data_IF_726902879229
#
_entry.id   IF_726902879229
#
_cell.length_a   1.000
_cell.length_b   1.000
_cell.length_c   1.000
_cell.angle_alpha   90.00
_cell.angle_beta   90.00
_cell.angle_gamma   90.00
#
_symmetry.space_group_name_H-M   'P 1'
#
loop_
_entity.id
_entity.type
_entity.pdbx_description
1 polymer ?
#
# COMPACT_ATOMS: atom_id res chain seq x y z
N UNK A 1 54.09 24.44 -56.74
CA UNK A 1 53.88 22.81 -55.76
C UNK A 1 52.87 22.99 -54.86
N UNK A 2 52.08 22.06 -54.79
CA UNK A 2 51.31 21.37 -53.95
C UNK A 2 49.99 22.43 -52.83
N UNK A 3 49.05 22.31 -54.00
CA UNK A 3 47.49 22.31 -53.23
C UNK A 3 47.09 21.45 -52.13
N UNK A 4 46.43 22.25 -51.31
CA UNK A 4 46.90 21.59 -49.57
C UNK A 4 45.02 22.06 -48.85
N UNK A 5 44.44 20.90 -49.20
CA UNK A 5 42.51 20.64 -49.36
C UNK A 5 42.52 21.46 -47.74
N UNK A 6 41.30 22.10 -47.96
CA UNK A 6 40.61 22.88 -46.33
C UNK A 6 39.90 21.85 -45.72
N UNK A 7 40.60 20.99 -44.91
CA UNK A 7 39.54 19.58 -44.53
C UNK A 7 38.59 20.48 -43.16
N UNK A 8 37.11 19.74 -43.80
CA UNK A 8 35.81 20.19 -42.91
C UNK A 8 35.80 19.41 -41.58
N UNK A 9 36.08 19.59 -40.78
CA UNK A 9 35.31 19.39 -39.70
C UNK A 9 34.46 18.98 -39.40
N UNK A 10 33.63 17.99 -39.57
CA UNK A 10 32.51 17.30 -39.13
C UNK A 10 32.37 17.46 -37.56
N UNK A 11 32.03 18.30 -36.69
CA UNK A 11 31.44 17.80 -34.92
C UNK A 11 30.43 16.62 -35.57
N UNK A 12 30.90 15.65 -35.34
CA UNK A 12 29.17 14.91 -34.62
C UNK A 12 29.47 14.97 -32.81
N UNK A 13 28.49 15.72 -33.07
CA UNK A 13 27.68 16.10 -31.36
C UNK A 13 27.22 14.79 -30.64
N UNK A 14 27.68 13.87 -30.71
CA UNK A 14 27.80 12.65 -29.47
C UNK A 14 26.62 12.83 -28.80
N UNK A 15 25.12 12.82 -28.96
CA UNK A 15 24.48 12.77 -27.61
C UNK A 15 24.49 11.45 -26.97
N UNK A 16 25.67 10.94 -26.52
CA UNK A 16 25.07 10.45 -25.36
C UNK A 16 24.01 11.03 -24.31
N UNK A 17 22.83 9.64 -24.82
CA UNK A 17 22.03 9.53 -23.70
C UNK A 17 22.43 8.23 -22.56
N UNK A 18 22.48 8.73 -21.52
CA UNK A 18 22.78 7.93 -20.76
C UNK A 18 21.88 7.17 -20.39
N UNK A 19 22.53 5.44 -21.10
CA UNK A 19 21.08 4.35 -20.44
C UNK A 19 20.83 4.87 -18.79
N UNK A 20 19.13 4.83 -19.15
CA UNK A 20 18.79 5.10 -17.74
C UNK A 20 18.99 3.73 -16.94
N UNK A 21 19.89 3.07 -16.13
CA UNK A 21 20.29 1.83 -15.49
C UNK A 21 18.83 2.00 -14.76
N UNK A 22 17.59 0.81 -14.89
CA UNK A 22 16.64 0.81 -14.30
C UNK A 22 17.70 -0.45 -13.17
N UNK A 23 17.52 0.50 -12.09
CA UNK A 23 18.43 -0.46 -10.87
C UNK A 23 16.80 -1.25 -10.91
N UNK A 24 17.11 -2.41 -10.33
CA UNK A 24 16.03 -3.49 -9.64
C UNK A 24 16.52 -3.41 -9.20
N UNK A 25 16.10 -2.51 -8.29
CA UNK A 25 15.96 -2.12 -6.37
C UNK A 25 14.51 -3.29 -6.08
N UNK A 26 15.23 -4.37 -5.66
CA UNK A 26 13.82 -4.78 -4.14
C UNK A 26 13.52 -3.98 -3.58
N UNK A 27 12.91 -3.45 -3.33
CA UNK A 27 12.14 -2.83 -1.74
C UNK A 27 11.01 -3.63 -1.83
N UNK A 28 11.36 -4.30 -0.22
CA UNK A 28 10.77 -5.30 0.17
C UNK A 28 10.07 -4.04 0.89
N UNK A 29 8.67 -3.88 0.33
CA UNK A 29 7.73 -3.40 1.57
C UNK A 29 6.94 -4.34 2.35
N UNK A 30 6.94 -3.49 3.32
CA UNK A 30 6.20 -4.24 4.77
C UNK A 30 4.71 -3.61 5.17
N UNK A 31 3.85 -4.24 6.03
CA UNK A 31 2.75 -3.75 6.62
C UNK A 31 2.81 -2.33 6.82
N UNK A 32 3.70 -2.06 7.67
CA UNK A 32 4.44 -0.54 7.98
C UNK A 32 4.90 0.45 7.06
N UNK A 33 5.14 0.14 6.08
CA UNK A 33 5.09 0.69 4.64
C UNK A 33 3.97 1.22 4.30
N UNK A 34 2.95 0.82 4.55
CA UNK A 34 1.58 0.98 3.96
C UNK A 34 0.31 1.52 4.64
N UNK A 35 0.81 1.03 5.80
CA UNK A 35 -0.21 1.24 6.72
C UNK A 35 -0.74 3.21 6.93
N UNK A 36 -1.63 3.15 6.99
CA UNK A 36 -1.80 4.91 7.14
C UNK A 36 -1.29 5.20 8.59
N UNK A 37 -1.13 6.41 8.43
CA UNK A 37 -0.47 7.29 9.78
C UNK A 37 -1.56 7.21 11.29
N UNK A 38 -2.74 7.44 11.41
CA UNK A 38 -3.31 6.47 12.11
C UNK A 38 -3.36 5.54 12.98
N UNK A 39 -2.85 4.47 12.04
CA UNK A 39 -2.56 3.18 12.49
C UNK A 39 -1.19 3.35 13.06
N UNK A 40 -1.03 3.81 14.87
CA UNK A 40 0.47 3.66 14.91
C UNK A 40 1.16 2.44 15.81
N UNK A 41 0.36 0.95 15.84
CA UNK A 41 0.65 -0.07 15.87
C UNK A 41 1.69 -0.92 14.70
N UNK A 42 2.60 -2.08 15.39
CA UNK A 42 3.07 -2.78 14.66
C UNK A 42 2.85 -3.92 14.05
N UNK A 43 2.49 -3.97 12.55
CA UNK A 43 1.76 -5.00 11.96
C UNK A 43 2.81 -5.62 11.13
N UNK A 44 1.87 -7.15 11.55
CA UNK A 44 3.00 -8.18 11.05
C UNK A 44 2.49 -9.14 9.63
N UNK A 45 1.08 -8.92 9.20
CA UNK A 45 0.53 -9.46 8.35
C UNK A 45 0.29 -8.26 7.63
N UNK A 46 0.06 -8.69 6.41
CA UNK A 46 -1.01 -7.59 5.45
C UNK A 46 -2.64 -9.10 4.37
N UNK A 47 -3.12 -8.87 5.37
CA UNK A 47 -4.79 -9.35 4.77
C UNK A 47 -5.41 -8.71 3.67
N UNK A 48 -5.65 -9.28 2.43
CA UNK A 48 -6.69 -8.67 1.37
C UNK A 48 -7.64 -9.39 1.09
N UNK A 49 -8.79 -9.28 0.33
CA UNK A 49 -9.86 -9.78 0.80
C UNK A 49 -11.53 -8.83 0.04
N UNK A 50 -12.54 -9.63 -0.40
CA UNK A 50 -13.88 -9.13 -0.75
C UNK A 50 -14.80 -10.15 0.06
N UNK A 51 -16.00 -9.14 0.08
CA UNK A 51 -16.99 -10.57 0.68
C UNK A 51 -16.51 -10.48 2.64
N UNK A 52 -16.30 -11.79 2.65
CA UNK A 52 -15.99 -12.12 4.47
C UNK A 52 -14.19 -12.28 4.27
N UNK A 53 -14.09 -11.69 5.35
CA UNK A 53 -12.12 -11.77 5.18
C UNK A 53 -12.66 -11.45 7.03
N UNK A 54 -11.27 -13.07 7.24
CA UNK A 54 -10.75 -12.58 8.46
C UNK A 54 -9.10 -12.38 8.43
N UNK A 55 -8.93 -11.80 9.37
CA UNK A 55 -7.66 -11.74 10.38
C UNK A 55 -6.90 -12.87 10.62
N UNK A 56 -6.20 -12.76 11.48
CA UNK A 56 -5.18 -13.82 11.73
C UNK A 56 -5.02 -13.58 13.51
N UNK A 57 -4.42 -14.70 14.70
CA UNK A 57 -4.00 -14.02 16.19
C UNK A 57 -2.66 -12.69 16.07
N UNK A 58 -2.76 -12.01 14.88
CA UNK A 58 -1.62 -11.39 15.18
C UNK A 58 -1.96 -9.67 14.68
N UNK A 59 -1.12 -9.34 14.81
CA UNK A 59 -1.68 -7.30 14.24
C UNK A 59 -1.40 -7.58 12.69
N UNK A 60 -2.35 -7.18 12.12
CA UNK A 60 -2.57 -7.19 10.56
C UNK A 60 -2.86 -5.55 10.01
N UNK A 61 -2.28 -5.30 8.69
CA UNK A 61 -2.94 -4.70 8.22
C UNK A 61 -4.01 -5.25 6.74
N UNK A 62 -5.84 -5.05 7.21
CA UNK A 62 -6.40 -5.60 6.47
C UNK A 62 -6.66 -5.03 5.44
N UNK A 63 -6.76 -5.02 4.37
CA UNK A 63 -7.73 -4.23 3.06
C UNK A 63 -9.36 -5.18 2.50
N UNK A 64 -9.89 -4.77 2.75
CA UNK A 64 -10.96 -4.66 1.50
C UNK A 64 -11.40 -4.39 0.66
N UNK A 65 -12.42 -4.13 0.28
CA UNK A 65 -13.02 -4.52 -1.19
C UNK A 65 -13.73 -2.43 -1.67
N UNK A 66 -14.57 -2.50 -2.70
CA UNK A 66 -15.17 -1.50 -2.89
C UNK A 66 -16.75 -2.08 -2.89
N UNK A 67 -17.22 -3.13 -2.82
CA UNK A 67 -18.56 -3.29 -2.65
C UNK A 67 -18.56 -4.18 -0.58
N UNK A 68 -19.63 -4.19 -0.36
CA UNK A 68 -20.20 -4.60 0.72
C UNK A 68 -19.35 -5.65 1.02
N UNK A 69 -18.31 -5.31 2.50
CA UNK A 69 -17.31 -6.62 3.23
C UNK A 69 -18.02 -6.91 4.64
N UNK A 70 -17.63 -8.23 5.19
CA UNK A 70 -17.46 -8.44 5.95
C UNK A 70 -16.17 -8.95 7.17
N UNK A 71 -15.84 -7.98 7.86
CA UNK A 71 -14.16 -8.46 8.40
C UNK A 71 -14.39 -8.78 10.00
N UNK A 72 -13.55 -9.40 10.03
CA UNK A 72 -13.43 -10.11 11.66
C UNK A 72 -11.72 -9.98 11.65
N UNK A 73 -10.94 -8.58 12.67
CA UNK A 73 -9.75 -8.79 12.72
C UNK A 73 -9.58 -9.67 13.66
N UNK A 74 -9.79 -11.14 14.39
CA UNK A 74 -9.60 -11.79 15.14
C UNK A 74 -8.96 -11.53 16.74
N UNK A 75 -7.45 -11.32 16.38
CA UNK A 75 -6.27 -10.80 17.61
C UNK A 75 -5.38 -10.35 17.45
N UNK A 76 -5.08 -9.40 18.15
CA UNK A 76 -3.70 -8.54 17.86
C UNK A 76 -4.27 -7.46 17.59
N UNK A 77 -3.45 -6.32 17.45
CA UNK A 77 -3.59 -4.98 17.42
C UNK A 77 -3.69 -4.35 15.70
N UNK A 78 -4.77 -4.95 15.46
CA UNK A 78 -5.21 -4.32 13.87
C UNK A 78 -4.98 -2.76 13.43
N UNK A 79 -4.84 -3.09 11.86
CA UNK A 79 -5.30 -1.99 11.08
C UNK A 79 -5.97 -2.33 9.85
N UNK A 80 -7.83 -1.68 10.01
CA UNK A 80 -8.57 -2.31 8.77
C UNK A 80 -9.22 -0.88 8.47
N UNK A 81 -8.55 -1.80 6.75
CA UNK A 81 -9.38 -0.22 5.76
C UNK A 81 -10.70 -1.06 4.82
N UNK A 82 -11.38 -0.98 5.29
CA UNK A 82 -12.93 -1.80 4.61
C UNK A 82 -13.28 -1.60 3.25
N UNK A 83 -12.89 -0.23 2.65
CA UNK A 83 -13.13 0.68 1.61
C UNK A 83 -14.48 1.52 1.13
N UNK A 84 -14.79 1.03 0.27
CA UNK A 84 -16.39 1.40 -0.21
C UNK A 84 -16.91 0.31 -0.08
N UNK A 85 -18.41 0.59 0.18
CA UNK A 85 -19.68 0.01 0.65
C UNK A 85 -20.73 0.34 1.79
N UNK A 86 -21.06 -0.52 2.33
CA UNK A 86 -21.76 -0.59 3.72
C UNK A 86 -21.38 -2.21 4.43
N UNK A 87 -20.13 -1.54 4.92
CA UNK A 87 -19.24 -2.79 5.91
C UNK A 87 -20.12 -3.22 7.03
N UNK A 88 -19.14 -4.17 7.61
CA UNK A 88 -19.55 -4.89 9.00
C UNK A 88 -18.20 -5.05 9.50
N UNK A 89 -17.34 -4.27 10.53
CA UNK A 89 -16.14 -4.70 11.05
C UNK A 89 -15.79 -4.78 12.19
N UNK A 90 -15.68 -6.05 12.86
CA UNK A 90 -14.96 -6.17 13.95
C UNK A 90 -13.77 -6.31 14.07
N UNK A 91 -13.18 -5.42 15.38
CA UNK A 91 -11.41 -5.53 15.45
C UNK A 91 -11.14 -6.77 15.91
N UNK A 92 -11.42 -6.98 16.98
CA UNK A 92 -11.43 -8.36 17.30
C UNK A 92 -11.15 -8.23 19.16
N UNK A 93 -10.25 -9.13 19.60
CA UNK A 93 -9.37 -8.73 20.43
C UNK A 93 -8.01 -7.79 20.72
N UNK A 94 -7.69 -6.81 21.43
CA UNK A 94 -6.28 -6.13 21.49
C UNK A 94 -7.12 -5.14 20.95
N UNK A 95 -5.74 -3.78 20.36
CA UNK A 95 -6.63 -2.25 20.14
C UNK A 95 -6.63 -2.43 18.92
N UNK A 96 -7.28 -2.43 18.03
CA UNK A 96 -7.84 -2.06 16.69
C UNK A 96 -8.06 -0.61 16.37
N UNK A 97 -7.49 -0.52 14.99
CA UNK A 97 -7.96 0.97 14.07
C UNK A 97 -8.80 0.87 12.89
N UNK A 98 -10.10 1.04 13.09
CA UNK A 98 -10.82 0.64 11.77
C UNK A 98 -11.31 1.49 11.12
N UNK A 99 -11.13 1.90 9.93
CA UNK A 99 -11.34 2.93 8.44
C UNK A 99 -12.31 2.14 7.56
N UNK A 100 -13.70 2.61 7.78
CA UNK A 100 -14.63 2.07 6.85
C UNK A 100 -14.47 2.74 5.79
N UNK A 101 -14.60 3.61 5.24
CA UNK A 101 -14.43 4.33 4.16
C UNK A 101 -15.62 4.88 3.73
N UNK A 102 -16.10 4.91 2.20
CA UNK A 102 -17.17 5.51 1.64
C UNK A 102 -18.25 4.74 2.33
N UNK A 103 -19.38 4.67 2.64
CA UNK A 103 -20.54 3.99 3.12
C UNK A 103 -20.87 3.99 3.93
N UNK A 104 -21.99 3.73 4.93
CA UNK A 104 -22.63 3.59 6.05
C UNK A 104 -21.78 1.66 6.79
N UNK A 105 -21.27 2.39 7.28
CA UNK A 105 -20.25 1.03 7.82
C UNK A 105 -20.85 0.86 9.68
N UNK A 106 -20.78 -0.34 10.23
CA UNK A 106 -20.93 -0.50 11.39
C UNK A 106 -19.89 -0.86 11.57
N UNK A 107 -19.52 -0.74 13.04
CA UNK A 107 -17.92 -1.27 13.95
C UNK A 107 -18.57 -1.90 15.12
N UNK A 108 -17.84 -3.06 15.16
CA UNK A 108 -17.87 -3.47 16.47
C UNK A 108 -16.24 -4.00 17.14
N UNK A 109 -16.35 -3.66 18.22
CA UNK A 109 -15.03 -4.12 18.89
C UNK A 109 -13.87 -3.26 18.36
N UNK A 110 -13.80 -1.91 17.98
CA UNK A 110 -12.83 -1.26 17.60
C UNK A 110 -12.59 -0.16 18.69
N UNK A 111 -11.63 0.42 18.70
CA UNK A 111 -10.98 0.60 19.77
C UNK A 111 -10.59 2.38 18.89
N UNK A 112 -10.72 2.47 17.87
CA UNK A 112 -10.84 3.81 17.23
C UNK A 112 -11.60 3.43 15.83
N UNK A 113 -12.25 4.58 15.61
CA UNK A 113 -13.09 4.23 14.52
C UNK A 113 -12.95 5.26 14.02
N UNK A 114 -13.11 5.51 12.60
CA UNK A 114 -13.09 6.18 11.27
C UNK A 114 -13.82 5.58 9.98
N UNK A 115 -15.29 6.86 9.88
CA UNK A 115 -15.91 6.87 9.08
C UNK A 115 -15.60 7.57 8.06
#
# INVERSE_FOLDING_TARGET
>A
MLILFSVLAAFASSMLAEPSSVDNIILSVSAQDLKPAVCSMTLTNIVRGAGTINGTASNDLIFGSSGVDTIDGLGGDDCILSGNGDDQITGGDDADVCLGGQGTDTFITCETELQ
#
